data_IF_878020570886
#
_entry.id   IF_878020570886
#
_cell.length_a   1.000
_cell.length_b   1.000
_cell.length_c   1.000
_cell.angle_alpha   90.00
_cell.angle_beta   90.00
_cell.angle_gamma   90.00
#
_symmetry.space_group_name_H-M   'P 1'
#
loop_
_entity.id
_entity.type
_entity.pdbx_description
1 polymer ?
#
# COMPACT_ATOMS: atom_id res chain seq x y z
N UNK A 1 -2.40 -2.58 18.72
CA UNK A 1 -3.41 -3.45 17.55
C UNK A 1 -3.05 -5.09 17.86
N UNK A 2 -4.09 -5.64 18.56
CA UNK A 2 -3.71 -6.98 18.86
C UNK A 2 -4.45 -8.07 17.78
N UNK A 3 -5.80 -7.79 17.85
CA UNK A 3 -6.51 -8.46 16.97
C UNK A 3 -6.81 -8.18 15.05
N UNK A 4 -6.88 -9.49 14.82
CA UNK A 4 -7.34 -9.37 13.36
C UNK A 4 -8.46 -8.14 12.91
N UNK A 5 -9.69 -7.97 13.87
CA UNK A 5 -10.16 -7.28 14.00
C UNK A 5 -10.25 -5.92 13.76
N UNK A 6 -8.79 -5.45 15.17
CA UNK A 6 -8.72 -4.32 14.91
C UNK A 6 -7.80 -3.35 13.67
N UNK A 7 -6.81 -4.75 12.69
CA UNK A 7 -6.12 -4.04 11.84
C UNK A 7 -6.52 -4.14 10.37
N UNK A 8 -8.24 -4.77 10.52
CA UNK A 8 -9.00 -4.61 9.31
C UNK A 8 -10.00 -3.19 9.72
N UNK A 9 -9.97 -2.77 10.95
CA UNK A 9 -10.87 -1.33 10.98
C UNK A 9 -9.93 -0.31 10.58
N UNK A 10 -8.36 -0.63 11.09
CA UNK A 10 -7.35 0.23 11.02
C UNK A 10 -7.22 0.31 9.40
N UNK A 11 -6.93 -0.50 9.12
CA UNK A 11 -7.06 -0.70 7.22
C UNK A 11 -8.36 0.23 6.21
N UNK A 12 -9.93 0.10 6.64
CA UNK A 12 -10.82 0.44 6.35
C UNK A 12 -10.69 1.91 6.51
N UNK A 13 -10.68 2.49 7.86
CA UNK A 13 -10.21 4.00 8.15
C UNK A 13 -9.36 4.47 7.57
N UNK A 14 -7.97 3.65 7.18
CA UNK A 14 -7.06 4.54 6.23
C UNK A 14 -7.51 3.99 4.71
N UNK A 15 -8.13 3.68 4.36
CA UNK A 15 -8.27 3.52 2.99
C UNK A 15 -9.30 4.57 2.47
N UNK A 16 -10.37 5.05 3.91
CA UNK A 16 -11.84 5.60 3.28
C UNK A 16 -11.26 7.45 3.85
N UNK A 17 -9.82 7.90 4.56
CA UNK A 17 -9.31 8.84 4.86
C UNK A 17 -8.52 8.64 3.40
N UNK A 18 -7.22 7.88 2.77
CA UNK A 18 -7.01 8.08 1.31
C UNK A 18 -8.22 7.97 0.06
N UNK A 19 -9.16 7.70 0.56
CA UNK A 19 -10.14 8.04 -0.73
C UNK A 19 -10.27 9.65 -0.71
N UNK A 20 -11.07 10.15 0.70
CA UNK A 20 -11.36 11.08 0.38
C UNK A 20 -10.60 12.38 -0.11
N UNK A 21 -8.74 12.37 0.46
CA UNK A 21 -7.61 12.95 -0.10
C UNK A 21 -8.05 13.20 -1.55
N UNK A 22 -7.84 11.62 -1.98
CA UNK A 22 -7.76 11.86 -3.73
C UNK A 22 -9.10 12.83 -4.60
N UNK A 23 -10.44 12.25 -3.41
CA UNK A 23 -11.24 12.66 -4.35
C UNK A 23 -11.22 14.58 -4.47
N UNK A 24 -10.51 15.23 -3.27
CA UNK A 24 -9.81 16.20 -3.09
C UNK A 24 -8.77 17.15 -3.38
N UNK A 25 -8.33 16.04 -4.21
CA UNK A 25 -6.93 16.59 -4.95
C UNK A 25 -7.00 17.10 -6.40
N UNK A 26 -5.71 17.95 -6.81
CA UNK A 26 -5.79 18.25 -8.11
C UNK A 26 -4.41 17.81 -8.82
N UNK A 27 -4.70 18.20 -10.31
CA UNK A 27 -3.33 17.50 -10.76
C UNK A 27 -2.22 19.11 -10.75
N UNK A 28 -2.91 19.91 -10.27
CA UNK A 28 -1.92 21.20 -9.89
C UNK A 28 -1.00 20.59 -8.36
N UNK A 29 -2.03 20.09 -7.49
CA UNK A 29 -1.10 19.63 -6.56
C UNK A 29 -0.87 18.23 -6.49
N UNK A 30 -0.73 17.35 -7.35
CA UNK A 30 -0.18 16.39 -7.73
C UNK A 30 1.19 16.80 -8.38
N UNK A 31 1.49 17.42 -8.56
CA UNK A 31 2.74 17.94 -9.50
C UNK A 31 3.43 18.69 -8.69
N UNK A 32 3.04 19.43 -7.36
CA UNK A 32 4.09 20.29 -5.90
C UNK A 32 4.54 18.92 -5.40
N UNK A 33 6.00 19.33 -4.99
CA UNK A 33 7.00 18.78 -4.33
C UNK A 33 6.60 18.02 -3.14
N UNK A 34 6.92 17.44 -2.36
CA UNK A 34 7.13 16.67 -1.19
C UNK A 34 8.19 16.26 -0.71
N UNK A 35 8.69 16.55 0.25
CA UNK A 35 9.76 16.04 1.02
C UNK A 35 9.81 15.44 2.45
N UNK A 36 10.68 14.46 2.03
CA UNK A 36 10.69 13.60 3.45
C UNK A 36 11.69 14.30 4.57
N UNK A 37 11.63 14.69 5.30
CA UNK A 37 12.64 14.93 6.35
C UNK A 37 13.37 13.94 7.25
N UNK A 38 14.05 13.80 7.53
CA UNK A 38 15.18 13.28 8.95
C UNK A 38 16.06 14.09 9.31
N UNK A 39 15.49 14.13 10.94
CA UNK A 39 16.66 15.27 11.65
C UNK A 39 16.26 16.46 11.04
N UNK A 40 15.54 17.12 10.33
CA UNK A 40 15.30 18.46 9.81
C UNK A 40 15.92 18.20 8.50
N UNK A 41 16.50 17.90 8.20
CA UNK A 41 17.30 17.25 6.80
C UNK A 41 15.93 16.88 6.05
N UNK A 42 15.93 17.59 4.50
CA UNK A 42 15.47 16.79 3.60
C UNK A 42 16.34 15.46 2.97
N UNK A 43 15.46 14.17 2.61
CA UNK A 43 16.26 13.40 2.41
C UNK A 43 15.72 12.87 1.20
N UNK A 44 14.49 13.15 0.60
CA UNK A 44 14.09 12.80 -0.31
C UNK A 44 13.53 13.96 -0.90
N UNK A 45 12.89 14.58 -1.83
CA UNK A 45 11.86 15.39 -2.47
C UNK A 45 11.72 14.98 -3.89
N UNK A 46 10.28 14.96 -4.54
CA UNK A 46 9.93 14.87 -5.72
C UNK A 46 8.39 14.81 -5.72
N UNK A 47 8.20 15.51 -6.86
CA UNK A 47 6.84 15.82 -7.20
C UNK A 47 5.15 14.22 -6.61
N UNK A 48 4.59 14.97 -5.58
CA UNK A 48 3.82 13.93 -5.07
C UNK A 48 3.09 12.72 -6.07
N UNK A 49 3.01 12.78 -7.19
CA UNK A 49 2.87 11.58 -7.99
C UNK A 49 3.29 10.48 -7.76
N UNK A 50 4.95 11.25 -8.29
CA UNK A 50 5.84 10.06 -7.81
C UNK A 50 5.90 9.29 -6.71
N UNK A 51 5.77 10.19 -5.31
CA UNK A 51 5.89 9.91 -3.91
C UNK A 51 4.70 8.92 -3.55
N UNK A 52 3.56 8.88 -4.83
CA UNK A 52 2.04 7.98 -4.54
C UNK A 52 2.47 6.88 -5.04
N UNK A 53 3.11 6.90 -6.57
CA UNK A 53 3.37 5.85 -7.44
C UNK A 53 4.27 4.71 -6.05
N UNK A 54 5.55 5.66 -5.83
CA UNK A 54 6.37 4.64 -4.86
C UNK A 54 5.81 3.83 -3.64
N UNK A 55 4.89 4.80 -3.26
CA UNK A 55 4.12 4.01 -2.21
C UNK A 55 3.51 3.05 -2.74
N UNK A 56 2.59 3.02 -3.48
CA UNK A 56 2.10 1.48 -4.18
C UNK A 56 3.04 0.68 -4.78
N UNK A 57 4.29 1.08 -5.29
CA UNK A 57 5.15 -0.03 -5.14
C UNK A 57 5.50 -0.70 -3.69
N UNK A 58 5.58 0.40 -3.35
CA UNK A 58 6.29 -0.31 -1.33
C UNK A 58 4.99 -1.07 -1.39
N UNK A 59 3.87 -0.80 -1.43
CA UNK A 59 2.94 -1.82 -1.07
C UNK A 59 2.75 -2.91 -1.37
N UNK A 60 3.25 -3.20 -2.97
CA UNK A 60 3.22 -4.49 -3.57
C UNK A 60 4.39 -4.87 -3.51
N UNK A 61 5.67 -4.42 -3.27
CA UNK A 61 6.55 -5.27 -2.40
C UNK A 61 6.30 -6.16 -1.18
N UNK A 62 5.96 -5.68 -0.23
CA UNK A 62 5.26 -6.16 0.93
C UNK A 62 4.09 -6.83 0.98
N UNK A 63 3.14 -6.91 0.47
CA UNK A 63 2.09 -7.69 0.00
C UNK A 63 2.77 -9.18 -0.84
N UNK A 64 3.82 -9.12 -1.64
CA UNK A 64 4.58 -10.07 -1.92
C UNK A 64 5.51 -10.76 -0.93
N UNK A 65 5.99 -10.05 0.42
CA UNK A 65 6.39 -10.77 1.15
C UNK A 65 5.50 -11.61 2.20
N UNK A 66 4.69 -11.06 2.28
CA UNK A 66 3.63 -11.56 2.92
C UNK A 66 2.64 -13.07 2.53
N UNK A 67 2.82 -13.09 1.07
CA UNK A 67 2.77 -14.35 0.05
C UNK A 67 3.52 -15.33 0.90
N UNK A 68 4.80 -14.90 0.72
CA UNK A 68 5.99 -16.00 1.42
C UNK A 68 5.63 -16.32 3.23
N UNK A 69 5.06 -15.77 3.81
CA UNK A 69 4.85 -15.87 5.18
C UNK A 69 3.35 -16.90 5.60
N UNK A 70 2.41 -16.21 4.42
CA UNK A 70 1.78 -17.24 4.37
C UNK A 70 1.60 -18.71 3.79
N UNK A 71 2.54 -18.95 3.40
CA UNK A 71 2.28 -20.11 2.68
C UNK A 71 3.13 -21.00 3.93
N UNK A 72 4.61 -20.16 4.40
CA UNK A 72 5.18 -20.51 5.47
C UNK A 72 4.68 -21.11 6.37
N UNK A 73 3.58 -20.61 7.06
CA UNK A 73 2.60 -20.81 7.91
C UNK A 73 1.73 -21.46 7.59
N UNK A 74 1.58 -22.37 6.39
CA UNK A 74 0.74 -23.33 5.56
C UNK A 74 -1.09 -22.81 5.30
N UNK A 75 -1.53 -21.20 5.75
CA UNK A 75 -2.25 -20.43 5.29
C UNK A 75 -2.23 -20.98 3.63
N UNK A 76 -3.27 -20.89 3.09
CA UNK A 76 -3.78 -20.12 1.81
C UNK A 76 -3.56 -18.92 1.07
N UNK A 77 -3.19 -18.84 0.15
CA UNK A 77 -2.35 -18.10 -0.74
C UNK A 77 -3.28 -17.55 -1.94
N UNK A 78 -3.95 -15.75 -1.59
CA UNK A 78 -4.43 -15.41 -2.48
C UNK A 78 -3.92 -15.32 -4.26
N UNK A 79 -4.84 -15.31 -5.20
CA UNK A 79 -4.43 -15.30 -6.60
C UNK A 79 -4.05 -13.15 -6.71
N UNK A 80 -3.35 -13.28 -6.94
CA UNK A 80 -2.88 -11.62 -6.98
C UNK A 80 -2.62 -10.84 -8.71
N UNK A 81 -1.60 -11.50 -9.23
CA UNK A 81 -1.57 -11.16 -10.32
C UNK A 81 -2.29 -12.31 -11.52
N UNK A 82 -2.71 -13.11 -11.18
CA UNK A 82 -2.85 -14.76 -11.99
C UNK A 82 -3.26 -15.56 -10.68
N UNK A 83 -3.46 -17.04 -11.22
CA UNK A 83 -3.61 -17.97 -10.28
C UNK A 83 -2.45 -18.35 -9.53
N UNK A 84 -2.85 -18.94 -7.94
CA UNK A 84 -1.84 -19.09 -7.30
C UNK A 84 -2.27 -20.64 -7.14
N UNK A 85 -1.42 -21.40 -6.37
CA UNK A 85 -1.78 -22.80 -6.23
C UNK A 85 -3.03 -23.15 -4.99
N UNK A 86 -3.32 -22.16 -4.29
CA UNK A 86 -4.80 -22.56 -3.30
C UNK A 86 -5.59 -21.72 -4.15
N UNK A 87 -5.84 -20.43 -5.34
CA UNK A 87 -6.82 -19.38 -6.06
C UNK A 87 -6.60 -19.66 -7.09
N UNK A 88 -7.29 -20.23 -8.36
CA UNK A 88 -7.60 -20.33 -9.39
C UNK A 88 -8.27 -19.14 -10.09
N UNK A 89 -8.62 -18.16 -9.44
CA UNK A 89 -10.49 -17.17 -10.10
C UNK A 89 -10.10 -16.75 -11.35
N UNK A 90 -8.86 -16.59 -11.65
CA UNK A 90 -8.06 -16.21 -12.72
C UNK A 90 -7.82 -16.87 -14.06
N UNK A 91 -7.78 -18.68 -13.64
CA UNK A 91 -7.56 -19.39 -14.57
C UNK A 91 -8.78 -19.76 -15.61
#
# INVERSE_FOLDING_TARGET
MNTSAELISALDKTLQDARAAFQGTTEDHLMKPWRLLAGGKVVLEAPRHEMIRDAINHLAHHRGQMTVYLRLLGATVPALYGPSADDQRFM
#
